data_IF_896577850698
#
_entry.id   IF_896577850698
#
_cell.length_a   1.000
_cell.length_b   1.000
_cell.length_c   1.000
_cell.angle_alpha   90.00
_cell.angle_beta   90.00
_cell.angle_gamma   90.00
#
_symmetry.space_group_name_H-M   'P 1'
#
loop_
_entity.id
_entity.type
_entity.pdbx_description
1 polymer ?
#
# COMPACT_ATOMS: atom_id res chain seq x y z
N UNK A 1 44.52 20.50 -2.65
CA UNK A 1 44.03 19.83 -3.66
C UNK A 1 42.62 19.11 -3.15
N UNK A 2 41.48 20.05 -3.31
CA UNK A 2 40.26 19.48 -3.09
C UNK A 2 39.39 18.44 -3.87
N UNK A 3 39.10 17.68 -3.14
CA UNK A 3 38.60 16.15 -3.91
C UNK A 3 37.07 16.48 -3.65
N UNK A 4 36.89 15.96 -5.19
CA UNK A 4 35.33 15.99 -5.73
C UNK A 4 34.25 15.20 -4.89
N UNK A 5 33.36 15.86 -4.24
CA UNK A 5 31.88 15.46 -3.11
C UNK A 5 31.69 14.32 -4.81
N UNK A 6 31.14 12.81 -3.95
CA UNK A 6 30.58 11.92 -5.02
C UNK A 6 28.79 13.09 -5.21
N UNK A 7 28.83 12.93 -6.65
CA UNK A 7 27.24 13.28 -7.21
C UNK A 7 26.68 12.26 -6.61
N UNK A 8 25.77 13.48 -5.44
CA UNK A 8 24.48 11.82 -5.52
C UNK A 8 23.26 11.91 -6.27
N UNK A 9 23.33 11.38 -6.81
CA UNK A 9 21.63 11.38 -7.91
C UNK A 9 20.61 11.14 -7.12
N UNK A 10 19.59 11.31 -7.20
CA UNK A 10 17.90 10.71 -6.86
C UNK A 10 17.16 10.82 -7.67
N UNK A 11 16.91 9.25 -7.51
CA UNK A 11 15.59 8.46 -8.06
C UNK A 11 13.78 8.86 -7.01
N UNK A 12 13.21 9.77 -7.78
CA UNK A 12 12.01 9.53 -7.18
C UNK A 12 10.83 9.02 -7.81
N UNK A 13 10.24 7.98 -6.82
CA UNK A 13 8.93 7.38 -7.78
C UNK A 13 8.07 8.34 -7.47
N UNK A 14 6.97 8.81 -8.27
CA UNK A 14 6.16 9.60 -8.54
C UNK A 14 4.75 8.57 -9.06
N UNK A 15 3.83 9.01 -8.61
CA UNK A 15 2.44 8.44 -9.22
C UNK A 15 1.81 9.57 -9.57
N UNK A 16 1.58 9.30 -10.77
CA UNK A 16 0.77 10.04 -11.83
C UNK A 16 -0.23 11.20 -11.67
N UNK A 17 -0.75 10.98 -10.81
CA UNK A 17 -1.65 12.08 -9.91
C UNK A 17 -1.23 13.38 -8.79
N UNK A 18 0.29 13.21 -8.56
CA UNK A 18 0.84 14.53 -8.45
C UNK A 18 2.47 14.34 -9.14
N UNK A 19 2.37 14.31 -10.15
CA UNK A 19 3.46 14.44 -11.01
C UNK A 19 3.52 16.24 -11.94
N UNK A 20 2.79 16.86 -11.97
CA UNK A 20 3.05 18.21 -12.32
C UNK A 20 3.53 18.94 -10.96
N UNK A 21 3.20 18.75 -9.92
CA UNK A 21 3.44 19.46 -8.48
C UNK A 21 5.36 18.63 -8.26
N UNK A 22 5.34 17.31 -8.77
CA UNK A 22 6.74 16.61 -8.69
C UNK A 22 7.89 17.47 -9.73
N UNK A 23 6.88 17.57 -11.03
CA UNK A 23 7.94 18.21 -11.45
C UNK A 23 8.92 19.62 -11.30
N UNK A 24 7.70 20.45 -10.50
CA UNK A 24 7.71 21.63 -9.88
C UNK A 24 8.90 21.74 -8.53
N UNK A 25 8.81 20.52 -7.67
CA UNK A 25 9.31 20.88 -6.96
C UNK A 25 10.53 20.02 -6.90
N UNK A 26 10.98 18.83 -7.83
CA UNK A 26 11.49 17.59 -7.55
C UNK A 26 12.66 17.53 -8.30
N UNK A 27 12.34 18.27 -9.65
CA UNK A 27 13.40 18.01 -10.75
C UNK A 27 14.35 19.01 -10.51
N UNK A 28 15.37 18.75 -10.75
CA UNK A 28 16.89 19.01 -10.30
C UNK A 28 18.19 18.62 -11.48
N UNK A 29 18.70 19.22 -11.71
CA UNK A 29 19.88 18.54 -12.12
C UNK A 29 20.79 17.41 -11.62
N UNK A 30 20.10 17.22 -10.62
CA UNK A 30 20.40 15.87 -9.37
C UNK A 30 19.90 14.85 -9.61
N UNK A 31 18.66 15.24 -10.20
CA UNK A 31 17.31 14.13 -10.13
C UNK A 31 16.50 13.44 -11.13
N UNK A 32 16.35 12.22 -11.18
CA UNK A 32 15.17 11.66 -12.79
C UNK A 32 13.90 11.53 -11.40
N UNK A 33 12.90 11.68 -12.40
CA UNK A 33 11.16 11.41 -11.64
C UNK A 33 11.04 9.95 -12.60
N UNK A 34 10.84 8.87 -11.93
CA UNK A 34 10.03 7.96 -12.27
C UNK A 34 8.68 7.63 -12.27
N UNK A 35 7.54 6.74 -13.01
CA UNK A 35 6.65 6.73 -12.99
C UNK A 35 6.62 5.94 -11.23
N UNK A 36 5.59 5.63 -10.42
CA UNK A 36 5.02 4.88 -9.50
C UNK A 36 4.92 3.36 -10.47
N UNK A 37 4.96 3.12 -11.85
CA UNK A 37 4.53 2.01 -12.44
C UNK A 37 5.23 1.84 -13.09
N UNK A 38 6.91 2.46 -13.11
CA UNK A 38 7.72 1.88 -14.10
C UNK A 38 7.97 -0.09 -14.17
N UNK A 39 8.41 0.06 -15.25
CA UNK A 39 8.21 -1.49 -15.52
C UNK A 39 9.99 -1.97 -14.97
N UNK A 40 10.21 -2.81 -14.72
CA UNK A 40 12.34 -3.19 -14.28
C UNK A 40 12.85 -2.61 -14.83
N UNK A 41 12.88 -2.55 -16.34
CA UNK A 41 13.59 -2.32 -17.15
C UNK A 41 13.75 -0.69 -16.96
N UNK A 42 12.56 0.11 -16.69
CA UNK A 42 12.99 1.67 -16.75
C UNK A 42 13.82 2.03 -15.60
N UNK A 43 13.58 1.04 -14.65
CA UNK A 43 13.99 1.62 -13.05
C UNK A 43 16.08 1.06 -13.14
N UNK A 44 16.01 -0.11 -14.26
CA UNK A 44 17.35 -0.87 -14.48
C UNK A 44 18.01 0.32 -14.79
N UNK A 45 17.16 0.72 -16.14
CA UNK A 45 17.98 1.79 -16.85
C UNK A 45 18.28 3.00 -16.21
N UNK A 46 17.03 3.84 -15.28
CA UNK A 46 17.44 5.25 -14.69
C UNK A 46 18.57 4.96 -13.58
N UNK A 47 18.96 3.58 -13.26
CA UNK A 47 19.76 3.55 -11.70
C UNK A 47 21.13 3.41 -12.74
N UNK A 48 21.49 2.72 -14.04
CA UNK A 48 22.40 2.54 -14.72
C UNK A 48 22.94 4.17 -15.22
N UNK A 49 21.91 4.59 -15.52
CA UNK A 49 22.40 5.98 -16.16
C UNK A 49 23.38 6.94 -15.05
N UNK A 50 23.37 6.93 -14.04
CA UNK A 50 23.31 7.56 -12.74
C UNK A 50 23.00 9.36 -13.61
N UNK A 51 24.01 10.12 -12.89
CA UNK A 51 23.93 11.65 -13.13
C UNK A 51 23.56 11.79 -14.83
N UNK A 52 23.78 10.92 -15.90
CA UNK A 52 23.61 11.36 -17.09
C UNK A 52 22.58 11.45 -17.36
N UNK A 53 21.10 11.00 -16.49
CA UNK A 53 19.78 11.11 -17.03
C UNK A 53 19.33 12.15 -16.31
N UNK A 54 20.33 13.13 -15.38
CA UNK A 54 19.36 13.85 -14.56
C UNK A 54 18.93 15.13 -15.56
N UNK A 55 17.28 15.30 -14.47
CA UNK A 55 16.71 16.04 -15.40
C UNK A 55 15.74 15.22 -16.61
N UNK A 56 15.74 14.32 -16.86
CA UNK A 56 15.14 13.69 -17.89
C UNK A 56 13.80 13.20 -16.34
N UNK A 57 12.96 13.02 -17.38
CA UNK A 57 10.96 12.39 -16.84
C UNK A 57 10.94 11.20 -17.79
N UNK A 58 10.40 10.13 -17.22
CA UNK A 58 10.10 8.97 -17.62
C UNK A 58 8.75 8.82 -18.89
N UNK A 59 9.42 8.89 -19.84
CA UNK A 59 8.27 8.35 -20.51
C UNK A 59 6.88 7.98 -20.16
N UNK A 60 6.96 7.07 -19.30
CA UNK A 60 5.45 6.49 -18.75
C UNK A 60 5.08 7.65 -17.68
N UNK A 61 5.54 8.62 -17.80
CA UNK A 61 4.73 9.85 -17.12
C UNK A 61 4.64 10.44 -17.91
N UNK A 62 5.14 11.18 -18.85
CA UNK A 62 4.80 11.64 -20.16
C UNK A 62 3.45 10.59 -21.33
N UNK A 63 3.39 9.83 -21.03
CA UNK A 63 2.22 8.97 -21.73
C UNK A 63 1.11 9.19 -21.25
N UNK A 64 0.19 9.64 -22.40
CA UNK A 64 -1.38 9.85 -21.75
C UNK A 64 -1.73 8.44 -21.30
N UNK A 65 -2.12 7.97 -20.29
CA UNK A 65 -2.27 6.86 -19.77
C UNK A 65 -4.05 6.77 -19.66
N UNK A 66 -4.77 5.87 -20.64
CA UNK A 66 -5.78 6.30 -20.84
C UNK A 66 -6.31 5.05 -20.03
N UNK A 67 -6.01 5.38 -18.69
CA UNK A 67 -6.58 4.75 -17.30
C UNK A 67 -7.38 5.44 -16.56
N UNK A 68 -8.67 5.35 -16.65
CA UNK A 68 -9.79 5.69 -16.48
C UNK A 68 -10.32 6.67 -15.54
N UNK A 69 -11.20 7.81 -16.24
CA UNK A 69 -11.47 8.33 -16.16
C UNK A 69 -12.79 8.50 -15.49
N UNK A 70 -12.89 7.96 -14.42
CA UNK A 70 -13.80 7.21 -13.46
C UNK A 70 -13.94 7.30 -11.64
N UNK A 71 -12.43 8.19 -11.57
CA UNK A 71 -12.10 8.23 -9.86
C UNK A 71 -12.22 9.70 -9.57
N UNK A 72 -13.13 10.84 -10.47
CA UNK A 72 -13.68 12.08 -10.27
C UNK A 72 -14.46 12.14 -8.67
N UNK A 73 -13.97 11.36 -7.57
CA UNK A 73 -14.22 11.51 -5.93
C UNK A 73 -13.85 11.81 -4.89
N UNK A 74 -12.83 10.50 -4.99
CA UNK A 74 -12.35 10.04 -3.90
C UNK A 74 -11.27 10.82 -3.97
N UNK A 75 -10.54 11.62 -2.88
CA UNK A 75 -9.58 12.28 -2.28
C UNK A 75 -8.42 11.18 -2.12
N UNK A 76 -7.13 11.64 -2.31
CA UNK A 76 -5.96 10.20 -2.11
C UNK A 76 -6.26 9.45 -0.87
N UNK A 77 -6.93 9.08 -0.41
CA UNK A 77 -7.52 8.33 1.16
C UNK A 77 -6.22 7.71 1.65
N UNK A 78 -5.15 8.51 2.12
CA UNK A 78 -3.89 8.05 3.33
C UNK A 78 -5.01 7.41 4.38
N UNK A 79 -4.88 6.14 4.43
CA UNK A 79 -4.79 5.05 5.37
C UNK A 79 -3.82 5.33 5.91
N UNK A 80 -4.34 5.58 7.67
CA UNK A 80 -2.54 5.24 8.26
C UNK A 80 -2.13 3.76 8.50
N UNK A 81 -0.72 3.68 8.90
CA UNK A 81 -0.57 2.59 9.02
C UNK A 81 -1.38 1.01 9.38
N UNK A 82 -1.81 1.92 10.96
CA UNK A 82 -2.82 0.84 11.41
C UNK A 82 -3.66 0.42 11.22
N UNK A 83 -4.66 1.18 10.35
CA UNK A 83 -6.32 0.89 9.36
C UNK A 83 -5.68 0.17 8.44
N UNK A 84 -4.38 0.46 7.57
CA UNK A 84 -3.86 -0.74 6.66
C UNK A 84 -3.70 -1.63 7.27
N UNK A 85 -2.95 -1.79 8.15
CA UNK A 85 -2.63 -3.27 8.85
C UNK A 85 -3.91 -4.04 9.26
N UNK A 86 -4.77 -3.29 9.71
CA UNK A 86 -6.49 -4.18 9.89
C UNK A 86 -7.00 -4.73 8.89
N UNK A 87 -7.21 -3.52 7.56
CA UNK A 87 -7.77 -3.86 6.45
C UNK A 87 -7.33 -5.15 5.25
N UNK A 88 -5.87 -4.90 5.61
CA UNK A 88 -4.89 -6.09 4.66
C UNK A 88 -5.07 -7.31 6.04
N UNK A 89 -5.39 -7.34 6.72
CA UNK A 89 -5.49 -8.92 7.58
C UNK A 89 -6.64 -8.88 7.40
N UNK A 90 -8.07 -8.45 6.71
CA UNK A 90 -9.27 -8.38 6.75
C UNK A 90 -9.23 -8.77 5.42
N UNK A 91 -8.73 -8.30 4.41
CA UNK A 91 -8.78 -9.30 3.35
C UNK A 91 -7.91 -10.31 2.82
N UNK A 92 -7.16 -10.96 3.83
CA UNK A 92 -6.20 -11.77 4.26
C UNK A 92 -7.37 -13.22 4.68
N UNK A 93 -8.53 -12.80 4.94
CA UNK A 93 -9.61 -13.26 5.60
C UNK A 93 -9.42 -13.88 6.89
N UNK A 94 -8.76 -12.59 7.80
CA UNK A 94 -8.78 -12.68 9.26
C UNK A 94 -10.07 -11.97 9.84
N UNK A 95 -10.72 -12.77 10.98
CA UNK A 95 -11.67 -12.49 11.88
C UNK A 95 -10.68 -11.46 12.40
N UNK A 96 -11.50 -10.81 13.08
CA UNK A 96 -11.46 -9.33 13.86
C UNK A 96 -10.90 -9.56 15.26
N UNK A 97 -11.04 -11.48 16.10
CA UNK A 97 -10.83 -11.43 17.25
C UNK A 97 -9.19 -11.77 17.11
N UNK A 98 -8.90 -12.92 15.69
CA UNK A 98 -7.56 -13.23 15.44
C UNK A 98 -6.36 -11.92 15.04
N UNK A 99 -7.07 -10.73 14.32
CA UNK A 99 -6.55 -9.33 13.98
C UNK A 99 -6.00 -8.99 15.14
N UNK A 100 -6.85 -8.95 16.86
CA UNK A 100 -6.62 -8.44 17.89
C UNK A 100 -5.59 -9.66 18.82
N UNK A 101 -5.56 -10.63 18.33
CA UNK A 101 -4.35 -11.46 18.98
C UNK A 101 -3.25 -11.13 18.36
N UNK A 102 -2.97 -11.22 16.98
CA UNK A 102 -1.99 -10.98 15.69
C UNK A 102 -1.24 -9.49 15.89
N UNK A 103 -2.23 -9.01 16.44
CA UNK A 103 -1.39 -6.70 16.69
C UNK A 103 -1.27 -6.57 18.15
N UNK A 104 -1.44 -8.11 19.16
CA UNK A 104 -1.69 -7.97 20.24
C UNK A 104 -2.00 -6.33 20.33
N UNK A 105 -3.90 -6.35 20.36
CA UNK A 105 -4.74 -5.27 20.79
C UNK A 105 -5.97 -5.62 21.00
N UNK A 106 -6.76 -4.98 21.96
CA UNK A 106 -7.92 -5.26 22.32
C UNK A 106 -8.39 -5.54 20.95
N UNK A 107 -9.88 -6.10 20.74
CA UNK A 107 -11.05 -6.32 20.34
C UNK A 107 -11.68 -4.67 19.72
N UNK A 108 -11.52 -4.18 20.82
CA UNK A 108 -12.51 -2.44 20.75
C UNK A 108 -11.32 -1.55 19.55
N UNK A 109 -10.43 -2.17 20.27
CA UNK A 109 -9.20 -1.28 19.44
C UNK A 109 -9.20 -1.26 17.53
N UNK A 110 -9.65 -2.91 17.11
CA UNK A 110 -9.09 -3.45 15.92
C UNK A 110 -10.71 -2.93 15.21
N UNK A 111 -11.72 -3.09 15.96
CA UNK A 111 -13.15 -2.44 15.32
C UNK A 111 -13.24 -0.88 15.46
N UNK A 112 -12.58 -0.32 16.08
CA UNK A 112 -12.34 1.63 16.17
C UNK A 112 -11.72 1.84 14.71
N UNK A 113 -10.26 0.48 14.31
CA UNK A 113 -9.48 1.08 13.35
C UNK A 113 -10.39 0.46 12.37
N UNK A 114 -10.65 -0.10 12.32
CA UNK A 114 -11.58 -1.07 10.65
C UNK A 114 -13.07 0.33 10.86
N UNK A 115 -13.91 1.17 11.65
CA UNK A 115 -14.48 1.74 11.56
C UNK A 115 -13.88 3.49 11.28
N UNK A 116 -12.82 3.15 11.39
CA UNK A 116 -11.97 4.72 11.22
C UNK A 116 -11.46 4.69 10.01
N UNK A 117 -11.41 3.90 9.21
CA UNK A 117 -10.97 2.83 7.87
C UNK A 117 -12.36 3.33 6.84
N UNK A 118 -12.89 2.99 7.49
CA UNK A 118 -14.34 2.75 6.07
C UNK A 118 -15.17 4.40 6.46
N UNK A 119 -14.85 4.89 7.51
CA UNK A 119 -15.32 6.79 7.41
C UNK A 119 -13.97 7.58 6.42
N UNK A 120 -12.75 6.90 6.30
CA UNK A 120 -12.12 8.00 5.59
C UNK A 120 -11.82 7.33 4.26
N UNK A 121 -12.41 5.80 3.90
CA UNK A 121 -12.89 5.66 2.68
C UNK A 121 -14.44 6.49 2.16
N UNK A 122 -15.00 6.44 3.05
CA UNK A 122 -16.69 6.62 2.81
C UNK A 122 -17.12 5.86 2.87
N UNK A 123 -16.86 4.75 3.57
CA UNK A 123 -17.75 3.29 3.27
C UNK A 123 -18.52 2.84 4.21
N UNK A 124 -19.86 2.94 3.88
CA UNK A 124 -20.94 2.74 4.61
C UNK A 124 -21.34 1.78 5.73
N UNK A 125 -21.24 0.39 4.43
CA UNK A 125 -21.47 -0.87 4.97
C UNK A 125 -20.05 -1.75 5.03
N UNK A 126 -20.08 -3.16 5.66
CA UNK A 126 -19.06 -3.78 6.06
C UNK A 126 -19.03 -4.58 4.42
N UNK A 127 -20.12 -4.86 3.21
CA UNK A 127 -20.10 -5.45 2.26
C UNK A 127 -19.52 -4.08 1.03
N UNK A 128 -19.64 -3.33 1.46
CA UNK A 128 -18.72 -2.22 0.66
C UNK A 128 -17.26 -1.84 0.79
N UNK A 129 -16.66 -2.20 2.48
CA UNK A 129 -16.07 -2.83 2.29
C UNK A 129 -14.95 -3.77 1.97
N UNK A 130 -15.84 -4.91 1.63
CA UNK A 130 -15.07 -6.04 1.61
C UNK A 130 -15.04 -5.90 -0.50
N UNK A 131 -16.19 -5.00 -1.20
CA UNK A 131 -16.29 -5.07 -2.22
C UNK A 131 -15.03 -3.66 -2.67
N UNK A 132 -14.52 -2.89 -1.86
CA UNK A 132 -13.90 -1.90 -1.85
C UNK A 132 -12.24 -2.69 -1.50
N UNK A 133 -11.77 -3.84 -0.89
CA UNK A 133 -10.54 -4.60 -0.67
C UNK A 133 -10.34 -5.62 -1.92
N UNK A 134 -11.41 -5.97 -2.39
CA UNK A 134 -11.41 -6.87 -3.27
C UNK A 134 -11.19 -6.05 -4.49
N UNK A 135 -11.37 -4.77 -4.81
CA UNK A 135 -11.19 -4.34 -5.96
C UNK A 135 -9.56 -3.63 -5.99
N UNK A 136 -10.02 -3.09 -7.98
CA UNK A 136 -7.91 -3.14 -7.90
C UNK A 136 -7.36 -1.87 -7.16
N UNK A 137 -8.27 -1.17 -6.94
CA UNK A 137 -7.73 0.05 -6.24
C UNK A 137 -7.57 -0.41 -4.69
N UNK A 138 -7.96 -0.89 -3.94
CA UNK A 138 -8.06 -1.43 -2.70
C UNK A 138 -7.01 -2.58 -2.62
N UNK A 139 -6.62 -3.77 -3.71
CA UNK A 139 -5.59 -4.52 -3.74
C UNK A 139 -4.14 -3.33 -3.61
N UNK A 140 -4.11 -2.93 -4.74
CA UNK A 140 -3.24 -1.80 -4.84
C UNK A 140 -2.75 -1.09 -3.64
N UNK A 141 -3.96 -0.48 -3.03
CA UNK A 141 -3.48 0.23 -1.46
C UNK A 141 -3.11 -0.42 -0.05
N UNK A 142 -3.46 -2.14 -0.17
CA UNK A 142 -3.07 -2.85 0.92
C UNK A 142 -2.36 -3.57 0.44
N UNK A 143 -1.55 -3.61 -0.93
CA UNK A 143 -0.54 -4.53 -1.09
C UNK A 143 -0.62 -5.80 -1.12
N UNK A 144 -1.81 -6.14 -1.78
CA UNK A 144 -2.21 -7.49 -1.08
C UNK A 144 -1.69 -8.39 -1.73
N UNK A 145 -1.15 -8.47 -3.22
CA UNK A 145 -0.31 -9.33 -4.40
C UNK A 145 1.21 -9.25 -3.93
N UNK A 146 1.66 -8.74 -3.11
CA UNK A 146 3.24 -8.98 -2.19
C UNK A 146 2.86 -9.69 -1.01
N UNK A 147 2.97 -11.26 -1.46
CA UNK A 147 3.04 -12.42 -0.81
C UNK A 147 4.99 -12.76 -1.05
N UNK A 148 5.65 -12.49 -1.03
CA UNK A 148 6.93 -13.09 -0.82
C UNK A 148 6.80 -13.65 0.75
N UNK A 149 6.28 -15.25 0.67
CA UNK A 149 6.16 -15.94 2.12
C UNK A 149 5.14 -16.21 3.35
N UNK A 150 4.49 -16.41 2.60
CA UNK A 150 2.87 -16.88 3.34
C UNK A 150 2.17 -17.76 3.35
N UNK A 151 3.52 -19.58 3.27
CA UNK A 151 3.21 -20.76 3.27
C UNK A 151 2.39 -21.44 4.41
N UNK A 152 0.77 -21.15 4.11
CA UNK A 152 -0.20 -21.94 4.68
C UNK A 152 -0.27 -22.48 5.89
N UNK A 153 0.62 -21.70 7.30
CA UNK A 153 0.61 -22.30 8.44
C UNK A 153 -0.71 -21.17 9.47
N UNK A 154 -1.60 -21.04 8.76
CA UNK A 154 -2.60 -20.52 9.23
C UNK A 154 -3.93 -21.47 9.23
N UNK A 155 -4.33 -22.23 9.03
CA UNK A 155 -5.04 -23.28 9.35
C UNK A 155 -4.66 -24.06 10.52
N UNK A 156 -3.63 -23.76 11.04
CA UNK A 156 -3.43 -24.27 12.71
C UNK A 156 -3.78 -23.65 13.55
N UNK A 157 -4.19 -22.29 13.76
CA UNK A 157 -4.80 -21.62 14.51
C UNK A 157 -6.13 -21.10 14.85
N UNK A 158 -7.15 -22.18 13.91
CA UNK A 158 -8.48 -22.40 13.82
C UNK A 158 -8.62 -23.70 14.97
N UNK A 159 -7.78 -24.45 15.24
CA UNK A 159 -7.56 -25.84 16.06
C UNK A 159 -7.39 -25.70 17.09
N UNK A 160 -7.03 -24.19 17.55
CA UNK A 160 -6.44 -23.97 18.88
C UNK A 160 -7.91 -23.53 19.93
N UNK A 161 -8.70 -23.01 19.29
CA UNK A 161 -10.06 -22.26 20.08
C UNK A 161 -10.91 -23.25 20.16
N UNK A 162 -11.13 -24.66 20.08
CA UNK A 162 -12.36 -25.44 20.36
C UNK A 162 -12.28 -26.70 20.94
N UNK A 163 -13.36 -26.83 21.74
CA UNK A 163 -13.40 -28.09 22.79
C UNK A 163 -12.46 -28.37 24.52
N UNK A 164 -13.52 -28.25 25.14
CA UNK A 164 -14.81 -27.89 25.74
C UNK A 164 -14.52 -27.32 27.24
N UNK A 165 -16.22 -26.30 27.27
CA UNK A 165 -16.31 -26.10 28.34
C UNK A 165 -17.42 -27.10 28.40
N UNK A 166 -17.38 -28.32 29.23
CA UNK A 166 -18.75 -28.92 29.64
C UNK A 166 -18.99 -29.86 31.02
N UNK A 167 -19.20 -29.78 32.34
CA UNK A 167 -19.64 -30.76 32.98
C UNK A 167 -18.46 -31.05 34.14
N UNK A 168 -18.44 -30.69 35.31
CA UNK A 168 -18.52 -31.73 36.02
C UNK A 168 -19.02 -30.87 37.76
N UNK A 169 -20.03 -31.14 38.37
CA UNK A 169 -20.33 -30.49 39.62
C UNK A 169 -21.79 -31.83 39.73
N UNK A 170 -22.03 -32.14 40.90
CA UNK A 170 -22.57 -32.19 41.89
C UNK A 170 -21.86 -32.31 43.52
#
# INVERSE_FOLDING_TARGET
>A
MMMHLTENHWIFMVPLQVYPMAVEQLLRSESTLLSSMEPLDGIINAIRSGSRRAGEISEVLLSPHDGDIHDENIPPVSLTYSERQVLRLLGKGWGINQIAAMLKKSNKTVSAQKNSAMRRLCLRSNAELFAWINSSQGASILNLNITYGDDGQWKKAEKANTLPLLSDVP
#
